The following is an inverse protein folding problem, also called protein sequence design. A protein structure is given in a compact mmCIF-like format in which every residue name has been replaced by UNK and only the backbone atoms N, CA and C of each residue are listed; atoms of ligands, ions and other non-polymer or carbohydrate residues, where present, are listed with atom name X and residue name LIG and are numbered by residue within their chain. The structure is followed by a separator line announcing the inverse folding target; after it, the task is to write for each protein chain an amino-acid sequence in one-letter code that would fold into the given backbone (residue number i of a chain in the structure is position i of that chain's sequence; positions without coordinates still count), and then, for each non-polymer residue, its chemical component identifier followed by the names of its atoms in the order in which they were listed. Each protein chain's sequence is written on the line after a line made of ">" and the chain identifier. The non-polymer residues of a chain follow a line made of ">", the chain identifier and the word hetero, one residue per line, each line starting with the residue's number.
data_IF_835607505639
#
_entry.id   IF_835607505639
#
_cell.length_a   1.000
_cell.length_b   1.000
_cell.length_c   1.000
_cell.angle_alpha   90.00
_cell.angle_beta   90.00
_cell.angle_gamma   90.00
#
_symmetry.space_group_name_H-M   'P 1'
#
loop_
_entity.id
_entity.type
_entity.pdbx_description
1 polymer ?
#
# COMPACT_ATOMS: atom_id res chain seq x y z
N UNK A 1 10.74 15.35 -4.72
CA UNK A 1 11.06 14.11 -4.47
C UNK A 1 10.22 13.28 -4.43
N UNK A 2 10.12 11.44 -4.48
CA UNK A 2 9.17 10.47 -4.39
C UNK A 2 9.65 9.75 -3.48
N UNK A 3 9.19 8.83 -2.46
CA UNK A 3 9.39 7.95 -1.52
C UNK A 3 8.08 6.91 -2.23
N UNK A 4 9.20 5.63 -2.54
CA UNK A 4 8.44 4.54 -3.07
C UNK A 4 8.52 2.94 -1.97
N UNK A 5 7.25 2.82 -0.97
CA UNK A 5 7.24 1.82 -0.16
C UNK A 5 6.24 0.92 -0.77
N UNK A 6 6.58 -0.52 -0.09
CA UNK A 6 5.07 -1.66 -0.19
C UNK A 6 4.63 -1.80 1.00
N UNK A 7 3.14 -1.84 1.32
CA UNK A 7 1.79 -1.79 2.07
C UNK A 7 2.33 -2.44 3.16
N UNK A 8 2.97 -2.72 4.09
CA UNK A 8 3.66 -3.42 5.08
C UNK A 8 3.83 -3.00 6.48
N UNK A 9 3.22 -2.75 7.39
CA UNK A 9 3.17 -1.83 8.72
C UNK A 9 4.49 -1.13 9.33
N UNK A 10 5.50 -2.10 8.92
CA UNK A 10 6.82 -1.84 9.47
C UNK A 10 7.52 -0.71 8.26
N UNK A 11 7.32 -0.77 7.38
CA UNK A 11 7.57 0.33 6.09
C UNK A 11 6.88 0.97 6.16
N UNK A 12 5.80 1.40 6.04
CA UNK A 12 5.12 2.31 6.17
C UNK A 12 5.15 3.72 7.65
N UNK A 13 5.59 2.75 9.05
CA UNK A 13 5.92 3.39 10.02
C UNK A 13 7.68 4.07 9.89
N UNK A 14 8.08 3.14 9.31
CA UNK A 14 10.02 3.66 8.74
C UNK A 14 10.06 4.96 7.34
N UNK A 15 8.66 4.71 6.68
CA UNK A 15 8.54 5.95 5.68
C UNK A 15 7.54 7.55 6.22
N UNK A 16 7.33 6.96 7.19
CA UNK A 16 6.94 8.57 8.21
C UNK A 16 7.74 8.75 8.71
N UNK A 17 8.41 8.23 9.31
CA UNK A 17 9.55 8.22 9.70
C UNK A 17 10.56 9.36 9.47
N UNK A 18 10.84 8.88 7.85
CA UNK A 18 12.00 9.23 6.85
C UNK A 18 10.84 10.89 6.16
N UNK A 19 9.92 10.71 6.39
CA UNK A 19 9.19 11.60 5.85
C UNK A 19 9.47 12.92 6.43
N UNK A 20 9.11 12.42 8.23
CA UNK A 20 9.68 13.73 9.22
C UNK A 20 11.04 14.27 8.93
N UNK A 21 12.21 13.49 8.54
CA UNK A 21 13.28 13.93 8.75
C UNK A 21 13.53 14.45 7.91
N UNK A 22 13.35 14.38 6.66
CA UNK A 22 13.66 14.84 5.50
C UNK A 22 12.64 16.67 5.45
N UNK A 23 11.33 16.62 6.19
CA UNK A 23 10.79 18.06 6.29
C UNK A 23 11.86 18.74 7.28
N UNK A 24 12.26 18.22 8.31
CA UNK A 24 13.40 18.90 9.31
C UNK A 24 14.42 19.45 8.57
N UNK A 25 14.65 18.39 7.69
CA UNK A 25 16.00 18.88 6.55
C UNK A 25 15.54 20.21 5.30
N UNK A 26 14.58 20.38 4.92
CA UNK A 26 13.48 20.78 4.34
C UNK A 26 13.74 20.73 2.57
N UNK A 27 13.67 19.09 2.72
CA UNK A 27 13.56 18.52 1.59
C UNK A 27 12.08 18.49 1.58
N UNK A 28 11.55 18.48 0.50
CA UNK A 28 9.51 18.58 0.20
C UNK A 28 10.03 17.20 -1.08
N UNK A 29 9.19 16.31 0.05
CA UNK A 29 8.47 14.66 -0.71
C UNK A 29 7.09 15.43 -1.23
N UNK A 30 6.71 15.30 -2.31
CA UNK A 30 5.69 15.65 -2.91
C UNK A 30 4.88 14.41 -3.22
N UNK A 31 5.17 13.49 -3.70
CA UNK A 31 4.35 11.97 -3.44
C UNK A 31 4.94 10.91 -2.55
N UNK A 32 4.54 9.86 -1.93
CA UNK A 32 4.32 8.58 -1.64
C UNK A 32 3.68 7.24 -2.30
N UNK A 33 4.92 6.72 -2.66
CA UNK A 33 4.13 5.95 -3.82
C UNK A 33 3.93 4.50 -3.51
N UNK A 34 2.88 3.97 -2.95
CA UNK A 34 2.80 2.24 -2.30
C UNK A 34 2.27 1.47 -3.31
N UNK A 35 3.42 0.80 -4.08
CA UNK A 35 3.55 -0.23 -4.80
C UNK A 35 3.25 -1.62 -4.12
N UNK A 36 2.91 -2.52 -5.21
CA UNK A 36 2.08 -3.92 -4.97
C UNK A 36 1.05 -3.90 -4.34
N UNK A 37 -0.04 -3.05 -4.45
CA UNK A 37 -1.28 -2.72 -3.90
C UNK A 37 -2.06 -4.05 -4.60
N UNK A 38 -2.36 -4.94 -3.75
CA UNK A 38 -3.86 -5.79 -4.29
C UNK A 38 -4.75 -5.01 -4.27
N UNK A 39 -5.70 -4.90 -5.75
CA UNK A 39 -6.73 -4.88 -5.97
C UNK A 39 -7.71 -5.98 -5.32
N UNK A 40 -9.04 -5.98 -4.73
CA UNK A 40 -9.75 -6.75 -5.00
C UNK A 40 -10.88 -6.51 -6.05
N UNK A 41 -10.74 -7.67 -6.50
CA UNK A 41 -11.15 -7.36 -8.30
C UNK A 41 -12.73 -7.92 -8.12
N UNK A 42 -13.89 -7.52 -7.75
CA UNK A 42 -15.25 -7.93 -7.34
C UNK A 42 -15.73 -8.16 -8.78
N UNK A 43 -14.89 -8.17 -10.25
CA UNK A 43 -15.60 -8.22 -11.53
C UNK A 43 -15.66 -10.10 -11.94
N UNK A 44 -14.97 -10.51 -10.94
CA UNK A 44 -14.72 -11.93 -11.01
C UNK A 44 -15.82 -12.60 -10.52
N UNK A 45 -16.79 -13.58 -10.81
CA UNK A 45 -17.79 -13.88 -10.02
C UNK A 45 -17.07 -15.27 -9.42
N UNK A 46 -16.69 -15.48 -8.24
CA UNK A 46 -16.08 -16.90 -7.91
C UNK A 46 -17.01 -17.89 -7.32
N UNK A 47 -18.45 -18.19 -8.31
CA UNK A 47 -18.98 -18.91 -7.74
C UNK A 47 -18.94 -20.56 -8.32
N UNK A 48 -19.11 -21.30 -7.27
CA UNK A 48 -18.72 -23.10 -7.27
C UNK A 48 -17.73 -22.81 -7.27
N UNK A 49 -16.23 -22.22 -6.62
CA UNK A 49 -14.90 -22.73 -6.30
C UNK A 49 -15.00 -23.40 -5.22
N UNK A 50 -14.09 -24.66 -4.98
CA UNK A 50 -13.67 -25.02 -4.07
C UNK A 50 -12.88 -23.84 -3.26
N UNK A 51 -13.18 -24.30 -1.66
CA UNK A 51 -12.34 -23.06 -0.74
C UNK A 51 -11.10 -23.40 -1.13
N UNK A 52 -10.25 -22.95 -1.17
CA UNK A 52 -8.80 -23.07 -1.51
C UNK A 52 -8.07 -21.50 -0.73
N UNK A 53 -7.10 -22.29 0.17
CA UNK A 53 -6.23 -21.21 1.27
C UNK A 53 -5.45 -20.25 0.67
N UNK A 54 -5.16 -19.92 -1.29
CA UNK A 54 -4.83 -18.95 -1.58
C UNK A 54 -5.78 -17.59 -1.53
N UNK A 55 -7.32 -18.17 -1.94
CA UNK A 55 -7.89 -16.85 -1.35
C UNK A 55 -8.03 -16.29 -0.03
N UNK A 56 -8.22 -17.13 1.12
CA UNK A 56 -7.90 -16.65 1.96
C UNK A 56 -7.28 -15.33 2.21
N UNK A 57 -5.94 -16.39 2.16
CA UNK A 57 -4.31 -15.15 1.85
C UNK A 57 -5.08 -14.01 1.16
N UNK A 58 -5.31 -14.33 0.42
CA UNK A 58 -5.75 -12.94 -0.90
C UNK A 58 -6.12 -11.62 0.27
N UNK A 59 -7.63 -12.31 0.39
CA UNK A 59 -8.23 -10.98 1.33
C UNK A 59 -7.67 -11.20 2.82
N UNK A 60 -6.90 -11.82 3.27
CA UNK A 60 -6.41 -11.56 4.37
C UNK A 60 -5.29 -10.47 3.68
N UNK A 61 -4.61 -10.49 3.13
CA UNK A 61 -3.67 -9.75 2.55
C UNK A 61 -4.05 -8.71 1.83
N UNK A 62 -5.40 -8.12 1.16
CA UNK A 62 -5.71 -6.94 0.90
C UNK A 62 -6.45 -6.28 2.06
N UNK A 63 -6.61 -7.09 3.13
CA UNK A 63 -7.29 -6.09 4.40
C UNK A 63 -6.10 -5.51 5.01
N UNK A 64 -5.21 -6.34 5.19
CA UNK A 64 -4.18 -6.02 5.89
C UNK A 64 -3.05 -4.74 5.35
N UNK A 65 -3.55 -4.57 4.06
CA UNK A 65 -2.50 -3.55 3.26
C UNK A 65 -3.94 -2.80 2.85
N UNK A 66 -5.13 -2.42 3.15
CA UNK A 66 -6.29 -1.39 3.14
C UNK A 66 -5.94 -0.45 4.75
N UNK A 67 -5.57 -2.04 5.18
CA UNK A 67 -5.42 -0.89 7.01
C UNK A 67 -3.82 -0.28 6.94
N UNK A 68 -2.77 -0.69 6.15
CA UNK A 68 -1.92 0.34 6.18
C UNK A 68 -1.99 1.46 5.27
N UNK A 69 -2.55 1.39 4.49
CA UNK A 69 -3.10 2.75 3.27
C UNK A 69 -3.88 3.68 4.02
N UNK A 70 -4.95 2.86 5.46
CA UNK A 70 -5.62 3.96 5.66
C UNK A 70 -4.98 4.83 6.65
N UNK A 71 -3.75 3.91 7.82
CA UNK A 71 -3.27 4.45 8.74
C UNK A 71 -2.35 5.90 7.61
N UNK A 72 -1.60 5.56 6.62
CA UNK A 72 -0.61 6.03 6.04
C UNK A 72 -1.47 7.48 5.26
N UNK A 73 -2.90 7.17 5.05
CA UNK A 73 -3.79 8.44 4.63
C UNK A 73 -3.39 9.43 5.47
N UNK A 74 -3.86 8.78 6.67
CA UNK A 74 -4.19 9.74 8.07
C UNK A 74 -3.24 10.14 8.49
N UNK A 75 -2.04 10.06 8.21
CA UNK A 75 -0.34 10.33 8.71
C UNK A 75 0.07 11.91 8.08
N UNK A 76 0.19 11.66 6.54
CA UNK A 76 1.17 11.92 6.06
C UNK A 76 1.05 13.51 5.45
N UNK A 77 0.05 14.32 6.02
CA UNK A 77 -0.63 15.12 5.70
C UNK A 77 -0.24 15.69 4.52
N UNK A 78 -0.04 16.66 3.35
CA UNK A 78 -0.49 17.46 1.92
C UNK A 78 0.41 16.38 1.30
N UNK A 79 1.14 15.77 1.94
CA UNK A 79 1.82 14.65 1.29
C UNK A 79 0.62 13.74 0.08
N UNK A 80 1.16 13.96 -1.54
CA UNK A 80 0.30 12.85 -2.78
C UNK A 80 0.42 11.09 -2.20
N UNK A 81 -0.92 10.55 -2.10
CA UNK A 81 -0.70 9.14 -1.65
C UNK A 81 -0.82 8.71 -3.21
N UNK A 82 0.09 7.64 -3.83
CA UNK A 82 -0.49 7.43 -5.29
C UNK A 82 -0.13 5.66 -5.14
N UNK A 83 -1.34 4.88 -5.41
CA UNK A 83 -1.16 3.50 -5.49
C UNK A 83 -0.38 3.20 -6.82
N UNK A 84 -0.04 2.17 -6.73
CA UNK A 84 0.35 0.73 -7.87
C UNK A 84 0.06 -0.05 -7.66
N UNK A 85 -0.98 -0.55 -8.88
CA UNK A 85 -1.67 -1.93 -8.59
C UNK A 85 -0.34 -3.37 -8.58
N UNK A 86 -0.63 -3.99 -8.24
CA UNK A 86 0.19 -5.29 -8.36
C UNK A 86 -0.30 -6.18 -9.90
N UNK A 87 0.70 -6.24 -10.23
CA UNK A 87 0.10 -7.06 -11.51
C UNK A 87 0.47 -8.15 -11.84
N UNK A 88 0.42 -9.52 -12.30
CA UNK A 88 0.63 -10.51 -12.67
C UNK A 88 1.59 -10.35 -13.72
N UNK A 89 2.75 -11.05 -13.10
CA UNK A 89 4.37 -10.92 -14.31
C UNK A 89 4.94 -9.92 -14.43
N UNK A 90 4.46 -8.83 -12.95
CA UNK A 90 5.39 -7.71 -12.64
C UNK A 90 7.14 -8.57 -12.13
N UNK A 91 7.95 -7.74 -12.57
CA UNK A 91 9.39 -8.27 -11.78
C UNK A 91 9.57 -7.81 -10.47
#
# INVERSE_FOLDING_TARGET
>A
AHLVLTAEKVVAAEAVRTLGSLALMGVKVAELIVNQVLAQDDSYEYRNLPAHPAFDWYAERISEQQRVLENLSATIGDVQLVLAPHLAGDP
#
